data_IF_175951010497
#
_entry.id   IF_175951010497
#
_cell.length_a   1.000
_cell.length_b   1.000
_cell.length_c   1.000
_cell.angle_alpha   90.00
_cell.angle_beta   90.00
_cell.angle_gamma   90.00
#
_symmetry.space_group_name_H-M   'P 1'
#
loop_
_entity.id
_entity.type
_entity.pdbx_description
1 polymer ?
#
# COMPACT_ATOMS: atom_id res chain seq x y z
N UNK A 1 -33.05 0.71 -61.89
CA UNK A 1 -33.29 1.13 -60.31
C UNK A 1 -32.22 0.30 -59.64
N UNK A 2 -31.37 1.33 -59.15
CA UNK A 2 -30.35 0.57 -58.37
C UNK A 2 -30.96 1.02 -56.52
N UNK A 3 -30.28 -0.15 -55.88
CA UNK A 3 -30.23 0.00 -54.36
C UNK A 3 -29.25 0.19 -53.96
N UNK A 4 -29.20 1.20 -53.33
CA UNK A 4 -27.88 1.53 -52.65
C UNK A 4 -28.19 0.89 -50.92
N UNK A 5 -27.35 0.00 -50.75
CA UNK A 5 -27.31 -0.70 -49.22
C UNK A 5 -26.49 0.67 -48.37
N UNK A 6 -26.60 0.98 -47.55
CA UNK A 6 -26.16 1.47 -46.71
C UNK A 6 -25.77 0.69 -45.35
N UNK A 7 -24.87 0.16 -45.42
CA UNK A 7 -24.21 -0.76 -44.69
C UNK A 7 -23.85 0.16 -43.06
N UNK A 8 -24.56 0.10 -42.21
CA UNK A 8 -24.37 1.19 -40.89
C UNK A 8 -23.51 0.30 -40.08
N UNK A 9 -22.03 0.34 -39.96
CA UNK A 9 -21.11 0.02 -39.23
C UNK A 9 -21.26 0.62 -37.88
N UNK A 10 -22.01 -0.19 -36.69
CA UNK A 10 -22.24 0.33 -35.15
C UNK A 10 -20.57 0.04 -34.92
N UNK A 11 -20.22 0.88 -34.54
CA UNK A 11 -18.54 1.04 -33.83
C UNK A 11 -19.49 0.77 -32.13
N UNK A 12 -19.01 -0.20 -31.68
CA UNK A 12 -19.26 -0.62 -30.15
C UNK A 12 -17.90 -0.36 -29.46
N UNK A 13 -17.60 1.08 -29.18
CA UNK A 13 -16.81 1.26 -28.42
C UNK A 13 -16.59 1.06 -26.61
N UNK A 14 -15.83 -0.63 -26.87
CA UNK A 14 -15.32 -0.90 -25.79
C UNK A 14 -14.21 0.37 -24.70
N UNK A 15 -15.03 0.47 -23.87
CA UNK A 15 -14.06 1.41 -22.74
C UNK A 15 -13.48 0.58 -21.70
N UNK A 16 -12.27 0.26 -21.65
CA UNK A 16 -11.72 -0.37 -20.92
C UNK A 16 -11.53 0.11 -19.42
N UNK A 17 -12.13 1.29 -19.06
CA UNK A 17 -11.35 2.26 -17.94
C UNK A 17 -11.99 1.93 -16.73
N UNK A 18 -13.18 0.23 -16.86
CA UNK A 18 -14.00 0.23 -15.56
C UNK A 18 -12.09 -0.53 -14.38
N UNK A 19 -11.71 -1.27 -15.31
CA UNK A 19 -10.72 -1.88 -14.68
C UNK A 19 -9.79 -0.83 -13.92
N UNK A 20 -9.56 0.74 -14.37
CA UNK A 20 -8.48 1.59 -13.30
C UNK A 20 -9.56 1.86 -11.97
N UNK A 21 -10.64 1.84 -12.12
CA UNK A 21 -11.35 2.09 -10.54
C UNK A 21 -11.28 0.80 -9.75
N UNK A 22 -10.82 -0.53 -9.81
CA UNK A 22 -11.07 -1.47 -9.20
C UNK A 22 -9.50 -1.67 -8.70
N UNK A 23 -8.18 -0.58 -9.33
CA UNK A 23 -6.73 -0.76 -8.49
C UNK A 23 -7.15 -0.34 -6.92
N UNK A 24 -6.90 -1.08 -6.26
CA UNK A 24 -7.03 -1.00 -4.81
C UNK A 24 -5.01 -0.67 -4.54
N UNK A 25 -4.56 0.73 -4.13
CA UNK A 25 -3.61 0.94 -3.85
C UNK A 25 -2.39 -0.14 -3.26
N UNK A 26 -0.79 0.32 -3.15
CA UNK A 26 0.05 -0.32 -2.13
C UNK A 26 -1.19 -0.14 -0.68
N UNK A 27 -1.39 -1.60 0.08
CA UNK A 27 -1.85 -1.37 1.37
C UNK A 27 -0.56 -2.33 2.23
N UNK A 28 -1.02 -1.77 3.43
CA UNK A 28 -0.49 -2.44 5.11
C UNK A 28 -0.77 -3.00 5.67
N UNK A 29 -0.78 -4.15 5.98
CA UNK A 29 -1.52 -5.18 6.98
C UNK A 29 -1.04 -5.76 8.09
N UNK A 30 -1.67 -4.66 9.39
CA UNK A 30 -0.79 -4.96 11.00
C UNK A 30 -1.17 -6.54 11.38
N UNK A 31 -0.33 -7.34 10.92
CA UNK A 31 -0.23 -8.48 12.03
C UNK A 31 0.94 -8.57 12.98
N UNK A 32 1.06 -7.58 13.64
CA UNK A 32 1.83 -7.24 14.76
C UNK A 32 0.99 -7.41 16.17
N UNK A 33 0.77 -7.32 17.01
CA UNK A 33 0.18 -7.59 18.67
C UNK A 33 -0.54 -5.83 19.01
N UNK A 34 -0.04 -4.77 18.30
CA UNK A 34 -0.15 -4.14 18.90
C UNK A 34 -0.17 -2.61 17.85
N UNK A 35 -1.35 -2.18 18.32
CA UNK A 35 -1.85 -0.42 17.25
C UNK A 35 -0.31 0.43 17.23
N UNK A 36 0.04 0.22 15.69
CA UNK A 36 1.42 1.42 15.24
C UNK A 36 0.54 2.69 15.13
N UNK A 37 1.33 3.45 15.78
CA UNK A 37 1.38 4.77 15.63
C UNK A 37 1.91 5.62 15.36
N UNK A 38 3.06 5.12 14.25
CA UNK A 38 3.66 5.41 13.51
C UNK A 38 4.10 4.57 12.45
N UNK A 39 4.51 5.21 11.19
CA UNK A 39 4.80 4.20 10.13
C UNK A 39 6.08 4.95 8.97
N UNK A 40 6.36 5.08 8.80
CA UNK A 40 8.00 5.30 8.13
C UNK A 40 8.49 4.29 7.28
N UNK A 41 8.41 4.63 5.71
CA UNK A 41 9.25 3.94 4.49
C UNK A 41 10.46 4.74 3.89
N UNK A 42 11.60 3.53 3.37
CA UNK A 42 12.94 4.10 2.88
C UNK A 42 13.07 3.37 1.71
N UNK A 43 13.56 3.47 1.02
CA UNK A 43 13.87 2.71 -0.10
C UNK A 43 15.03 2.08 0.77
N UNK A 44 15.09 0.59 0.30
CA UNK A 44 15.78 -0.43 1.01
C UNK A 44 17.74 0.15 1.11
N UNK A 45 18.10 0.01 2.39
CA UNK A 45 19.41 0.86 2.73
C UNK A 45 19.53 1.96 2.61
N UNK A 46 18.86 2.98 2.79
CA UNK A 46 19.23 4.37 1.98
C UNK A 46 19.05 5.70 3.73
N UNK A 47 18.05 4.92 4.40
CA UNK A 47 17.90 5.52 5.75
C UNK A 47 16.96 6.97 5.16
N UNK A 48 16.45 7.23 4.21
CA UNK A 48 15.70 8.20 3.39
C UNK A 48 13.85 7.77 4.38
N UNK A 49 13.88 8.00 4.87
CA UNK A 49 12.62 8.03 5.43
C UNK A 49 11.68 9.17 5.28
N UNK A 50 10.24 8.61 4.71
CA UNK A 50 9.40 9.15 4.12
C UNK A 50 8.25 9.54 4.65
N UNK A 51 7.34 10.17 4.98
CA UNK A 51 6.29 10.40 5.61
C UNK A 51 5.65 9.55 7.08
N UNK A 52 4.63 9.81 7.50
CA UNK A 52 4.29 9.26 8.46
C UNK A 52 3.11 8.22 7.83
N UNK A 53 2.79 7.21 7.07
CA UNK A 53 1.53 7.01 6.15
C UNK A 53 0.46 6.75 7.24
N UNK A 54 0.20 6.45 8.79
CA UNK A 54 -0.42 6.53 9.63
C UNK A 54 -1.51 7.56 9.58
N UNK A 55 -0.55 8.49 9.12
CA UNK A 55 -1.73 9.75 8.42
C UNK A 55 -2.96 9.61 7.25
N UNK A 56 -2.73 8.67 6.74
CA UNK A 56 -3.66 8.23 5.85
C UNK A 56 -4.85 7.89 6.43
N UNK A 57 -4.68 7.15 7.92
CA UNK A 57 -5.83 6.97 8.62
C UNK A 57 -6.63 7.47 9.17
N UNK A 58 -8.14 7.40 8.88
CA UNK A 58 -8.80 8.14 9.77
C UNK A 58 -8.30 8.60 11.44
N UNK A 59 -8.27 7.50 11.91
CA UNK A 59 -7.42 7.95 13.39
C UNK A 59 -5.67 7.90 13.67
N UNK A 60 -4.95 8.02 12.54
CA UNK A 60 -4.14 7.98 12.24
C UNK A 60 -3.28 7.29 13.11
N UNK A 61 -3.60 5.90 13.47
CA UNK A 61 -3.24 4.60 13.76
C UNK A 61 -3.53 3.38 13.01
N UNK A 62 -3.13 2.11 13.01
CA UNK A 62 -2.78 0.93 12.55
C UNK A 62 -3.23 0.09 13.51
N UNK A 63 -4.28 -0.28 13.74
CA UNK A 63 -4.94 -1.06 15.03
C UNK A 63 -4.51 -2.82 14.25
N UNK A 64 -4.08 -3.84 15.08
CA UNK A 64 -4.13 -5.28 15.14
C UNK A 64 -5.05 -5.61 13.88
N UNK A 65 -5.03 -6.18 12.31
CA UNK A 65 -5.76 -6.85 11.59
C UNK A 65 -6.18 -5.87 11.10
N UNK A 66 -5.71 -4.65 10.53
CA UNK A 66 -6.33 -3.26 10.39
C UNK A 66 -5.28 -3.32 9.06
N UNK A 67 -5.50 -2.96 7.84
CA UNK A 67 -4.88 -2.35 6.32
C UNK A 67 -4.73 -0.61 6.52
N UNK A 68 -3.85 -0.26 5.90
CA UNK A 68 -3.05 1.01 5.67
C UNK A 68 -2.82 1.39 4.50
N UNK A 69 -3.67 2.32 4.14
CA UNK A 69 -3.65 2.48 2.78
C UNK A 69 -1.79 3.01 2.73
N UNK A 70 -1.29 2.80 1.41
CA UNK A 70 -0.02 3.83 1.44
C UNK A 70 0.06 4.35 0.01
N UNK A 71 0.63 5.68 0.09
CA UNK A 71 0.60 6.27 -0.68
C UNK A 71 2.03 6.93 -1.16
N UNK A 72 2.27 7.73 -2.01
CA UNK A 72 3.79 8.22 -2.61
C UNK A 72 4.87 7.08 -2.55
N UNK A 73 4.77 5.59 -2.61
CA UNK A 73 5.44 4.62 -3.00
C UNK A 73 5.12 3.87 -4.31
N UNK A 74 6.53 3.86 -4.76
CA UNK A 74 6.81 2.72 -5.90
C UNK A 74 7.32 1.27 -5.93
N UNK A 75 6.62 0.37 -6.32
CA UNK A 75 7.04 -0.96 -5.78
C UNK A 75 8.02 -1.16 -6.03
N UNK A 76 9.04 -2.31 -4.93
CA UNK A 76 9.97 -2.01 -4.72
C UNK A 76 10.60 -2.74 -3.15
N UNK A 77 11.88 -2.26 -2.68
CA UNK A 77 12.18 -2.82 -1.83
C UNK A 77 11.97 -1.79 -0.75
N UNK A 78 12.35 -2.22 0.14
CA UNK A 78 11.93 -0.83 1.59
C UNK A 78 12.27 -1.42 3.17
N UNK A 79 12.92 -0.46 3.71
CA UNK A 79 12.90 -0.67 4.76
C UNK A 79 11.97 0.10 5.25
N UNK A 80 10.99 -0.66 6.86
CA UNK A 80 10.16 -0.10 7.14
C UNK A 80 10.15 0.33 8.95
N UNK A 81 10.32 1.53 9.44
CA UNK A 81 10.40 1.55 10.87
C UNK A 81 9.00 2.42 11.26
N UNK A 82 8.58 1.47 12.40
CA UNK A 82 7.13 1.85 13.08
C UNK A 82 7.45 1.83 14.40
N UNK A 83 6.47 2.88 14.93
CA UNK A 83 6.08 2.93 16.25
C UNK A 83 4.98 2.20 16.64
N UNK A 84 4.69 1.58 18.07
CA UNK A 84 3.26 1.11 18.74
C UNK A 84 3.09 1.66 19.72
N UNK A 85 1.52 1.35 20.30
CA UNK A 85 1.35 2.36 21.59
C UNK A 85 1.52 1.62 22.51
N UNK A 86 3.12 0.62 22.75
CA UNK A 86 3.86 -0.17 23.93
C UNK A 86 4.64 0.70 23.86
N UNK A 87 5.33 1.80 22.94
CA UNK A 87 6.46 2.30 22.73
C UNK A 87 7.55 1.81 22.50
N UNK A 88 7.25 0.97 21.56
CA UNK A 88 8.51 -0.06 20.79
C UNK A 88 8.72 1.37 19.53
N UNK A 89 9.59 1.42 18.88
CA UNK A 89 10.26 1.35 17.80
C UNK A 89 10.76 0.79 17.36
N UNK A 90 10.77 0.45 16.10
CA UNK A 90 10.96 -1.25 15.05
C UNK A 90 11.76 -1.01 13.87
N UNK A 91 12.77 -1.33 13.33
CA UNK A 91 12.65 -1.68 12.34
C UNK A 91 12.75 -2.75 11.30
N UNK A 92 11.81 -3.08 10.22
CA UNK A 92 11.93 -4.01 9.65
C UNK A 92 12.42 -4.45 8.44
N UNK A 93 13.32 -4.81 7.74
CA UNK A 93 14.30 -4.38 6.63
C UNK A 93 13.80 -5.14 5.67
N UNK A 94 14.32 -4.74 3.96
CA UNK A 94 14.17 -5.48 2.89
C UNK A 94 12.76 -5.86 2.75
N UNK A 95 11.77 -5.19 3.27
CA UNK A 95 10.06 -5.14 2.92
C UNK A 95 10.19 -5.29 1.28
N UNK A 96 9.98 -6.38 0.56
CA UNK A 96 9.48 -6.42 -0.77
C UNK A 96 7.63 -5.81 -0.75
N UNK A 97 7.55 -5.23 -1.72
CA UNK A 97 6.36 -4.02 -2.09
C UNK A 97 5.93 -4.37 -3.26
N UNK A 98 5.09 -4.51 -3.76
CA UNK A 98 4.55 -5.44 -5.06
C UNK A 98 2.98 -4.27 -5.62
N UNK A 99 3.02 -3.83 -6.71
CA UNK A 99 1.74 -2.85 -7.30
C UNK A 99 0.72 -3.25 -6.83
N UNK A 100 -0.39 -2.65 -6.23
CA UNK A 100 -1.72 -2.83 -6.27
C UNK A 100 -2.03 -4.29 -5.38
N UNK A 101 -0.55 -4.60 -4.05
CA UNK A 101 -0.97 -5.56 -3.61
C UNK A 101 -0.94 -5.20 -1.52
N UNK A 102 -0.98 -6.09 -1.03
CA UNK A 102 -0.84 -6.26 0.68
C UNK A 102 0.26 -6.76 1.04
N UNK A 103 1.14 -5.81 1.45
CA UNK A 103 2.02 -6.43 1.84
C UNK A 103 2.03 -6.92 3.95
N UNK A 104 2.56 -7.33 4.61
CA UNK A 104 1.82 -7.52 5.76
C UNK A 104 3.81 -7.03 7.12
N UNK A 105 3.26 -7.33 8.23
CA UNK A 105 4.41 -6.98 9.11
C UNK A 105 4.05 -8.29 10.28
N UNK A 106 4.62 -9.15 10.69
CA UNK A 106 3.87 -9.86 11.93
C UNK A 106 4.69 -9.41 12.94
N UNK A 107 4.43 -9.76 14.83
CA UNK A 107 5.04 -9.63 15.32
C UNK A 107 6.09 -9.97 15.18
N UNK A 108 6.94 -11.56 14.77
CA UNK A 108 8.12 -12.31 15.14
C UNK A 108 9.15 -11.43 13.91
N UNK A 109 8.48 -10.63 13.08
CA UNK A 109 9.65 -10.03 12.03
C UNK A 109 10.05 -8.83 12.92
N UNK A 110 9.38 -8.70 14.13
CA UNK A 110 9.93 -7.46 14.97
C UNK A 110 11.08 -7.72 16.19
N UNK A 111 12.49 -7.95 15.03
CA UNK A 111 13.42 -8.42 16.46
C UNK A 111 14.21 -6.87 16.59
N UNK A 112 14.46 -5.98 15.80
CA UNK A 112 15.01 -4.82 15.85
C UNK A 112 14.10 -3.61 16.50
N UNK A 113 14.29 -3.28 17.56
CA UNK A 113 13.42 -2.42 18.35
C UNK A 113 13.83 -2.29 19.54
N UNK A 114 13.70 -0.87 19.83
CA UNK A 114 14.25 -0.09 20.90
C UNK A 114 12.82 0.92 21.68
N UNK A 115 13.21 1.41 22.68
CA UNK A 115 12.61 1.66 23.37
C UNK A 115 12.56 3.01 23.57
#
# INVERSE_FOLDING_TARGET
>A
MRIVLLASIAFALVTSSVLAQDRKGIRFWNLTLYTITTFQMSPAGTDNWGPDQCKNDRDGTVDHDERLRITGIEPGRYDVKLADKIGRVCIVRNVEVKDGAVFSIEERQLTDCRR
#
